data_IF_226050018127
#
_entry.id   IF_226050018127
#
_cell.length_a   1.000
_cell.length_b   1.000
_cell.length_c   1.000
_cell.angle_alpha   90.00
_cell.angle_beta   90.00
_cell.angle_gamma   90.00
#
_symmetry.space_group_name_H-M   'P 1'
#
loop_
_entity.id
_entity.type
_entity.pdbx_description
1 polymer ?
#
# COMPACT_ATOMS: atom_id res chain seq x y z
N UNK A 1 -7.31 3.48 -7.30
CA UNK A 1 -6.80 3.90 -6.02
C UNK A 1 -4.91 2.74 -5.93
N UNK A 2 -4.12 3.26 -5.97
CA UNK A 2 -2.33 2.34 -5.99
C UNK A 2 -2.46 2.56 -4.42
N UNK A 3 -1.65 1.71 -4.18
CA UNK A 3 -1.16 1.84 -2.65
C UNK A 3 0.28 1.08 -2.55
N UNK A 4 1.47 1.48 -2.74
CA UNK A 4 2.46 0.73 -2.18
C UNK A 4 2.42 0.44 -0.36
N UNK A 5 2.60 -1.33 -0.74
CA UNK A 5 2.79 -1.92 0.40
C UNK A 5 4.31 -2.09 0.54
N UNK A 6 4.54 -1.65 2.19
CA UNK A 6 6.12 -1.93 2.48
C UNK A 6 6.26 -2.86 3.48
N UNK A 7 6.64 -4.00 3.67
CA UNK A 7 6.75 -4.40 4.75
C UNK A 7 8.44 -5.11 4.87
N UNK A 8 8.54 -4.53 6.21
CA UNK A 8 9.81 -4.04 6.78
C UNK A 8 10.54 -5.51 6.63
N UNK A 9 11.09 -6.56 6.14
CA UNK A 9 11.74 -7.76 6.75
C UNK A 9 13.28 -7.31 6.23
N UNK A 10 14.64 -8.12 6.59
CA UNK A 10 15.37 -8.34 5.81
C UNK A 10 16.06 -8.85 4.50
N UNK A 11 15.82 -8.80 3.48
CA UNK A 11 15.71 -6.97 2.53
C UNK A 11 14.30 -6.49 2.91
N UNK A 12 13.65 -5.20 2.95
CA UNK A 12 12.74 -5.00 2.51
C UNK A 12 11.41 -5.39 1.39
N UNK A 13 10.71 -5.95 1.22
CA UNK A 13 9.77 -6.24 0.40
C UNK A 13 8.41 -5.20 0.11
N UNK A 14 8.39 -4.46 -0.96
CA UNK A 14 7.66 -3.66 -1.69
C UNK A 14 6.78 -4.09 -2.90
N UNK A 15 5.50 -3.64 -2.92
CA UNK A 15 4.60 -4.27 -3.59
C UNK A 15 3.34 -3.31 -4.05
N UNK A 16 3.64 -3.09 -4.97
CA UNK A 16 2.73 -1.70 -5.87
C UNK A 16 0.86 -2.39 -5.81
N UNK A 17 0.14 -2.06 -5.18
CA UNK A 17 -1.22 -2.67 -5.62
C UNK A 17 -2.12 -1.72 -5.94
N UNK A 18 -3.51 -2.18 -6.93
CA UNK A 18 -3.87 -1.39 -6.95
C UNK A 18 -5.72 -2.03 -6.40
N UNK A 19 -6.10 -0.40 -5.96
CA UNK A 19 -7.74 -1.23 -4.98
C UNK A 19 -8.61 -0.95 -6.69
N UNK A 20 -9.25 -1.59 -6.99
CA UNK A 20 -10.51 -1.17 -8.21
C UNK A 20 -11.48 -0.77 -8.01
N UNK A 21 -11.74 -0.69 -6.59
CA UNK A 21 -13.23 -0.37 -6.17
C UNK A 21 -13.11 0.63 -5.16
N UNK A 22 -14.33 1.22 -5.06
CA UNK A 22 -14.61 2.09 -4.36
C UNK A 22 -14.86 1.87 -2.57
N UNK A 23 -15.54 0.67 -2.31
CA UNK A 23 -15.54 -0.48 -1.46
C UNK A 23 -14.38 -0.42 -0.68
N UNK A 24 -13.48 -1.02 -1.67
CA UNK A 24 -12.16 -1.69 -0.92
C UNK A 24 -11.70 -0.48 -0.45
N UNK A 25 -11.40 0.91 -1.64
CA UNK A 25 -10.76 2.17 -0.94
C UNK A 25 -11.16 2.45 0.53
N UNK A 26 -12.51 2.74 0.39
CA UNK A 26 -13.28 3.04 1.57
C UNK A 26 -12.97 2.35 2.96
N UNK A 27 -12.97 0.82 2.77
CA UNK A 27 -12.37 -0.30 3.81
C UNK A 27 -11.12 0.01 4.21
N UNK A 28 -10.27 0.15 3.31
CA UNK A 28 -8.71 0.73 3.27
C UNK A 28 -8.57 1.58 4.18
N UNK A 29 -9.36 3.06 4.03
CA UNK A 29 -9.23 4.17 4.58
C UNK A 29 -9.36 3.87 5.99
N UNK A 30 -10.64 3.37 6.28
CA UNK A 30 -10.86 2.81 7.63
C UNK A 30 -10.27 1.87 8.60
N UNK A 31 -9.47 1.09 7.69
CA UNK A 31 -8.65 0.34 8.34
C UNK A 31 -7.18 1.04 8.74
N UNK A 32 -6.81 2.63 8.06
CA UNK A 32 -5.85 2.97 8.14
C UNK A 32 -6.34 4.41 9.62
N UNK A 33 -7.25 5.12 9.34
CA UNK A 33 -8.01 5.86 9.88
C UNK A 33 -8.04 5.13 11.52
N UNK A 34 -8.10 4.10 12.32
CA UNK A 34 -8.28 3.38 12.84
C UNK A 34 -6.97 2.71 14.00
N UNK A 35 -5.85 2.79 13.12
CA UNK A 35 -4.91 2.74 13.32
C UNK A 35 -4.54 1.07 13.20
N UNK A 36 -5.20 0.65 12.30
CA UNK A 36 -4.96 -1.07 11.96
C UNK A 36 -4.27 -1.27 10.50
N UNK A 37 -2.65 -0.86 10.45
CA UNK A 37 -2.05 -0.77 9.49
C UNK A 37 -1.65 -2.62 9.44
N UNK A 38 -1.16 -3.23 9.97
CA UNK A 38 -1.64 -4.84 9.46
C UNK A 38 -2.44 -5.34 8.98
N UNK A 39 -3.93 -5.07 8.92
CA UNK A 39 -5.02 -5.76 8.28
C UNK A 39 -5.27 -4.77 7.04
N UNK A 40 -4.72 -3.19 7.19
CA UNK A 40 -4.57 -3.08 5.83
C UNK A 40 -3.83 -3.10 5.10
N UNK A 41 -2.68 -3.80 5.27
CA UNK A 41 -1.90 -4.38 4.36
C UNK A 41 -2.53 -5.87 3.89
N UNK A 42 -2.97 -6.47 4.61
CA UNK A 42 -3.74 -7.74 4.72
C UNK A 42 -4.25 -7.42 3.41
N UNK A 43 -5.51 -6.69 3.65
CA UNK A 43 -6.35 -6.09 2.90
C UNK A 43 -5.94 -5.68 1.90
N UNK A 44 -5.32 -4.80 1.78
CA UNK A 44 -4.44 -4.77 -0.19
C UNK A 44 -3.82 -5.93 -0.60
N UNK A 45 -3.04 -6.60 -0.46
CA UNK A 45 -2.55 -7.86 -0.78
C UNK A 45 -3.42 -8.64 -1.26
N UNK A 46 -4.58 -8.73 -0.50
CA UNK A 46 -5.45 -10.27 -0.32
C UNK A 46 -7.17 -9.72 -1.25
N UNK A 47 -7.06 -8.43 -1.25
CA UNK A 47 -8.17 -8.18 -1.98
C UNK A 47 -8.39 -7.07 -3.28
N UNK A 48 -6.65 -6.51 -3.20
CA UNK A 48 -6.75 -5.98 -4.29
C UNK A 48 -5.51 -6.40 -5.32
N UNK A 49 -5.46 -5.89 -6.85
CA UNK A 49 -4.69 -6.74 -7.39
C UNK A 49 -2.92 -6.17 -7.23
N UNK A 50 -2.72 -7.22 -7.04
CA UNK A 50 -1.14 -7.19 -7.14
C UNK A 50 -0.40 -6.88 -8.42
N UNK A 51 0.21 -5.20 -8.88
CA UNK A 51 0.70 -4.98 -10.40
C UNK A 51 2.12 -5.10 -10.38
N UNK A 52 2.73 -5.12 -9.18
CA UNK A 52 4.36 -5.89 -9.21
C UNK A 52 4.82 -5.50 -8.03
N UNK A 53 5.78 -6.21 -7.83
CA UNK A 53 6.84 -5.69 -6.91
C UNK A 53 7.82 -5.09 -7.24
N UNK A 54 8.36 -4.31 -6.92
CA UNK A 54 9.19 -3.18 -6.51
C UNK A 54 10.22 -3.35 -6.26
N UNK A 55 11.11 -3.11 -6.56
CA UNK A 55 12.72 -3.25 -6.40
C UNK A 55 13.24 -1.59 -5.95
N UNK A 56 14.39 -2.07 -5.10
CA UNK A 56 14.73 -0.10 -4.42
C UNK A 56 15.14 0.37 -5.36
N UNK A 57 15.76 0.17 -6.58
CA UNK A 57 15.87 1.04 -7.61
C UNK A 57 14.87 1.29 -8.56
N UNK A 58 13.73 1.11 -8.51
CA UNK A 58 12.74 1.28 -8.78
C UNK A 58 11.91 1.93 -8.40
N UNK A 59 12.09 2.77 -7.25
CA UNK A 59 11.28 3.93 -6.66
C UNK A 59 10.93 4.71 -6.84
N UNK A 60 11.83 5.64 -7.06
CA UNK A 60 11.65 6.95 -7.45
C UNK A 60 10.81 6.97 -8.95
N UNK A 61 10.28 6.08 -9.51
CA UNK A 61 9.73 5.84 -10.45
C UNK A 61 8.47 5.54 -10.35
N UNK A 62 7.94 4.96 -8.75
CA UNK A 62 6.90 4.36 -8.48
C UNK A 62 5.66 5.88 -8.78
N UNK A 63 4.43 5.35 -8.67
CA UNK A 63 3.74 6.63 -8.49
C UNK A 63 2.53 5.65 -7.77
N UNK A 64 2.55 6.07 -6.30
CA UNK A 64 1.39 5.28 -5.39
C UNK A 64 0.58 6.87 -5.02
N UNK A 65 -0.69 6.53 -4.48
CA UNK A 65 -1.44 7.11 -3.85
C UNK A 65 -1.26 7.07 -2.39
N UNK A 66 -1.02 6.35 -1.70
CA UNK A 66 -0.57 5.34 -0.28
C UNK A 66 0.64 4.78 -0.25
N UNK A 67 1.45 5.53 0.52
CA UNK A 67 2.58 4.59 1.11
C UNK A 67 2.55 3.58 2.22
N UNK A 68 2.23 2.26 2.42
CA UNK A 68 1.47 1.56 3.30
C UNK A 68 2.63 0.73 4.19
N UNK A 69 2.75 0.67 5.43
CA UNK A 69 3.55 0.02 6.58
C UNK A 69 2.93 0.02 7.71
N UNK A 70 4.10 -1.32 8.02
CA UNK A 70 3.02 -2.01 9.56
C UNK A 70 2.96 -1.27 10.63
N UNK A 71 3.83 -0.14 10.23
CA UNK A 71 3.85 1.14 11.66
C UNK A 71 3.22 2.52 11.05
N UNK A 72 3.16 2.43 9.77
CA UNK A 72 2.59 3.82 9.60
C UNK A 72 2.24 4.34 8.20
N UNK A 73 1.45 5.17 8.18
CA UNK A 73 0.94 5.18 6.75
C UNK A 73 1.26 7.06 6.39
N UNK A 74 2.00 6.86 4.65
CA UNK A 74 2.29 8.18 4.14
C UNK A 74 1.20 8.51 3.42
N UNK A 75 0.59 9.03 3.02
CA UNK A 75 -0.03 9.55 1.80
C UNK A 75 1.07 10.60 1.13
N UNK A 76 1.13 9.86 0.04
CA UNK A 76 1.78 10.38 -0.95
C UNK A 76 0.75 10.72 -2.06
N UNK A 77 0.76 12.20 -1.97
CA UNK A 77 -0.41 12.95 -3.08
C UNK A 77 0.42 13.93 -3.66
N UNK A 78 1.50 13.50 -3.89
CA UNK A 78 2.63 13.93 -5.47
C UNK A 78 1.92 13.45 -6.85
N UNK A 79 0.80 14.56 -6.92
CA UNK A 79 0.07 15.17 -8.43
C UNK A 79 0.98 14.85 -9.42
#
# INVERSE_FOLDING_TARGET
MKVLVVIRRSPAQRFLVKLHTDKLVKEMATLINRGRHSKAIITALSKGSLERQVADEDLPGVKADIILTEHNVSWDLTK
#
